data_IF_573662508845
#
_entry.id   IF_573662508845
#
_cell.length_a   1.000
_cell.length_b   1.000
_cell.length_c   1.000
_cell.angle_alpha   90.00
_cell.angle_beta   90.00
_cell.angle_gamma   90.00
#
_symmetry.space_group_name_H-M   'P 1'
#
loop_
_entity.id
_entity.type
_entity.pdbx_description
1 polymer ?
#
# COMPACT_ATOMS: atom_id res chain seq x y z
N UNK A 1 11.07 -6.40 -28.78
CA UNK A 1 9.86 -6.76 -28.14
C UNK A 1 9.73 -6.61 -26.35
N UNK A 2 9.48 -4.88 -25.85
CA UNK A 2 9.79 -5.19 -24.81
C UNK A 2 8.86 -5.41 -23.97
N UNK A 3 8.79 -6.87 -23.27
CA UNK A 3 7.98 -7.74 -22.26
C UNK A 3 7.18 -6.35 -20.91
N UNK A 4 6.12 -6.19 -21.24
CA UNK A 4 5.45 -5.26 -20.21
C UNK A 4 5.64 -6.11 -18.78
N UNK A 5 6.42 -5.87 -18.13
CA UNK A 5 7.08 -6.46 -17.03
C UNK A 5 6.29 -6.40 -15.87
N UNK A 6 4.75 -5.18 -16.12
CA UNK A 6 4.31 -5.22 -14.74
C UNK A 6 2.61 -5.55 -15.44
N UNK A 7 2.11 -5.85 -14.71
CA UNK A 7 0.63 -6.08 -15.18
C UNK A 7 -0.07 -5.08 -14.28
N UNK A 8 -1.10 -4.57 -14.99
CA UNK A 8 -2.02 -3.11 -14.72
C UNK A 8 -3.71 -3.74 -14.77
N UNK A 9 -3.84 -3.26 -13.21
CA UNK A 9 -5.50 -3.72 -13.81
C UNK A 9 -6.19 -2.18 -12.61
N UNK A 10 -7.36 -2.01 -13.83
CA UNK A 10 -8.14 -0.93 -14.01
C UNK A 10 -9.39 -1.28 -13.45
N UNK A 11 -10.05 -0.77 -12.31
CA UNK A 11 -11.48 -1.01 -11.70
C UNK A 11 -12.25 0.52 -11.75
N UNK A 12 -13.19 0.81 -12.30
CA UNK A 12 -13.93 1.62 -12.22
C UNK A 12 -15.62 1.43 -10.92
N UNK A 13 -15.24 2.32 -9.90
CA UNK A 13 -15.51 2.25 -8.57
C UNK A 13 -16.42 3.94 -8.29
N UNK A 14 -17.71 3.89 -7.85
CA UNK A 14 -18.18 5.09 -7.23
C UNK A 14 -17.78 4.90 -5.94
N UNK A 15 -17.07 6.16 -5.10
CA UNK A 15 -17.33 6.26 -3.77
C UNK A 15 -16.96 7.66 -3.53
N UNK A 16 -17.98 7.61 -2.61
CA UNK A 16 -18.25 9.38 -1.35
C UNK A 16 -16.81 9.41 -0.90
N UNK A 17 -15.42 9.91 -1.23
CA UNK A 17 -14.77 10.66 -0.65
C UNK A 17 -13.87 11.61 -1.40
N UNK A 18 -13.05 12.36 -1.44
CA UNK A 18 -12.16 12.98 -1.87
C UNK A 18 -10.87 12.62 -1.32
N UNK A 19 -9.92 12.55 -2.77
CA UNK A 19 -8.32 12.14 -2.66
C UNK A 19 -8.30 10.66 -2.77
N UNK A 20 -6.41 10.11 -2.48
CA UNK A 20 -6.47 9.09 -3.01
C UNK A 20 -6.04 7.84 -1.99
N UNK A 21 -6.66 7.15 -1.64
CA UNK A 21 -6.00 5.99 -0.67
C UNK A 21 -5.25 5.14 -1.51
N UNK A 22 -3.63 4.75 -0.63
CA UNK A 22 -2.85 4.25 -1.33
C UNK A 22 -2.16 2.82 -0.29
N UNK A 23 -2.07 1.48 -1.02
CA UNK A 23 -1.64 0.41 0.09
C UNK A 23 -0.46 0.21 -0.93
N UNK A 24 0.44 -0.79 -0.77
CA UNK A 24 1.50 -1.16 -0.94
C UNK A 24 1.81 -2.27 -0.77
N UNK A 25 1.95 -3.62 -1.44
CA UNK A 25 2.71 -4.74 -0.91
C UNK A 25 3.89 -5.12 -1.25
N UNK A 26 4.88 -5.68 -0.23
CA UNK A 26 6.31 -5.65 -0.09
C UNK A 26 6.75 -6.86 0.05
N UNK A 27 8.01 -7.28 -0.36
CA UNK A 27 9.16 -8.43 0.15
C UNK A 27 10.28 -7.47 1.38
N UNK A 28 11.14 -8.51 1.57
CA UNK A 28 12.24 -7.66 2.88
C UNK A 28 12.26 -8.05 3.80
N UNK A 29 12.01 -7.71 4.98
CA UNK A 29 12.36 -7.48 6.38
C UNK A 29 12.35 -6.01 7.01
N UNK A 30 11.45 -5.87 7.84
CA UNK A 30 11.95 -4.86 9.06
C UNK A 30 13.57 -4.74 9.77
N UNK A 31 14.17 -3.27 9.72
CA UNK A 31 15.44 -3.60 10.74
C UNK A 31 15.19 -3.73 12.07
N UNK A 32 14.89 -4.85 12.81
CA UNK A 32 14.93 -4.82 14.27
C UNK A 32 15.69 -3.79 15.19
N UNK A 33 16.85 -3.42 14.49
CA UNK A 33 17.44 -2.07 15.54
C UNK A 33 16.83 -0.63 15.71
N UNK A 34 15.99 -0.69 14.64
CA UNK A 34 15.10 0.72 14.54
C UNK A 34 13.70 0.25 15.01
N UNK A 35 13.20 -0.92 15.37
CA UNK A 35 11.93 -1.22 15.57
C UNK A 35 11.61 0.24 16.63
N UNK A 36 10.40 0.39 16.85
CA UNK A 36 10.17 0.97 17.80
C UNK A 36 10.52 2.43 17.93
N UNK A 37 11.26 2.99 17.43
CA UNK A 37 12.03 4.08 17.37
C UNK A 37 11.34 5.25 16.51
N UNK A 38 10.89 5.23 15.78
CA UNK A 38 9.79 5.99 14.24
C UNK A 38 11.31 6.24 13.65
N UNK A 39 12.26 5.56 13.39
CA UNK A 39 13.56 5.57 12.48
C UNK A 39 13.09 5.28 11.25
N UNK A 40 13.28 5.48 9.87
CA UNK A 40 12.71 5.14 8.74
C UNK A 40 13.65 4.19 8.65
N UNK A 41 15.05 3.63 8.45
CA UNK A 41 16.06 2.93 8.87
C UNK A 41 14.85 1.62 9.02
N UNK A 42 14.36 1.49 9.51
CA UNK A 42 12.79 0.45 9.73
C UNK A 42 12.96 -0.27 8.57
N UNK A 43 12.83 0.40 7.78
CA UNK A 43 11.93 0.16 6.31
C UNK A 43 13.14 -0.19 4.98
N UNK A 44 14.94 0.08 5.46
CA UNK A 44 15.95 -0.16 4.58
C UNK A 44 15.92 -1.20 3.45
N UNK A 45 15.83 -1.88 4.20
CA UNK A 45 15.45 -3.50 3.38
C UNK A 45 14.27 -4.02 2.78
N UNK A 46 13.51 -3.38 2.57
CA UNK A 46 11.86 -3.40 2.11
C UNK A 46 11.55 -2.90 0.64
N UNK A 47 10.90 -3.38 -0.32
CA UNK A 47 10.64 -3.11 -1.93
C UNK A 47 9.61 -3.25 -1.95
N UNK A 48 8.79 -2.42 -2.88
CA UNK A 48 7.69 -2.50 -2.97
C UNK A 48 7.75 -3.69 -4.41
N UNK A 49 6.34 -4.32 -4.70
CA UNK A 49 6.22 -5.20 -5.51
C UNK A 49 4.81 -5.20 -6.21
N UNK A 50 4.14 -4.63 -5.19
CA UNK A 50 2.25 -3.89 -5.84
C UNK A 50 2.90 -2.40 -5.10
N UNK A 51 1.98 -1.69 -6.09
CA UNK A 51 1.44 -0.33 -5.63
C UNK A 51 0.31 -0.15 -6.38
N UNK A 52 -0.85 0.16 -5.15
CA UNK A 52 -2.09 -0.29 -5.60
C UNK A 52 -2.45 1.62 -4.69
N UNK A 53 -3.58 1.66 -5.64
CA UNK A 53 -4.35 2.94 -5.25
C UNK A 53 -5.78 2.99 -5.46
N UNK A 54 -6.75 3.80 -4.52
CA UNK A 54 -8.11 3.78 -4.68
C UNK A 54 -8.75 5.37 -5.17
N UNK A 55 -9.50 6.01 -5.76
CA UNK A 55 -10.15 7.56 -5.47
C UNK A 55 -11.20 7.12 -5.91
N UNK A 56 -12.54 8.43 -6.03
CA UNK A 56 -13.78 7.91 -6.05
C UNK A 56 -14.26 7.23 -7.56
N UNK A 57 -13.49 7.26 -8.30
CA UNK A 57 -13.76 7.23 -9.53
C UNK A 57 -13.04 5.23 -9.94
N UNK A 58 -11.82 5.34 -9.82
CA UNK A 58 -11.25 4.20 -9.58
C UNK A 58 -10.48 3.87 -8.66
N UNK A 59 -10.43 2.34 -9.17
CA UNK A 59 -9.09 1.83 -8.39
C UNK A 59 -8.22 1.36 -9.41
N UNK A 60 -6.86 1.49 -8.87
CA UNK A 60 -5.66 0.84 -9.22
C UNK A 60 -4.65 0.06 -8.98
N UNK A 61 -3.99 -1.06 -9.97
CA UNK A 61 -3.17 -1.75 -9.33
C UNK A 61 -1.75 -2.14 -10.34
N UNK A 62 -1.06 -1.81 -10.00
CA UNK A 62 0.30 -1.97 -10.52
C UNK A 62 1.27 -3.21 -9.88
N UNK A 63 1.36 -4.47 -10.63
CA UNK A 63 2.09 -5.66 -9.71
C UNK A 63 3.55 -5.88 -10.45
N UNK A 64 4.54 -5.60 -9.77
CA UNK A 64 5.74 -6.21 -10.63
C UNK A 64 5.91 -7.54 -11.05
N UNK A 65 5.86 -8.36 -12.17
CA UNK A 65 6.21 -9.71 -12.51
C UNK A 65 7.66 -10.05 -12.68
N UNK A 66 8.09 -10.91 -10.92
CA UNK A 66 9.44 -11.08 -10.38
C UNK A 66 10.19 -10.00 -10.27
N UNK A 67 11.43 -9.97 -9.86
CA UNK A 67 12.02 -9.71 -8.94
C UNK A 67 13.03 -8.01 -9.95
N UNK A 68 13.01 -8.92 -11.28
CA UNK A 68 13.73 -7.76 -12.19
C UNK A 68 12.70 -6.61 -12.66
N UNK A 69 11.12 -6.74 -12.45
CA UNK A 69 10.44 -5.83 -12.47
C UNK A 69 10.04 -4.90 -11.61
N UNK A 70 10.61 -5.09 -10.50
CA UNK A 70 10.45 -3.98 -8.88
C UNK A 70 11.04 -3.08 -9.27
N UNK A 71 12.15 -2.91 -9.82
CA UNK A 71 13.08 -1.13 -10.54
C UNK A 71 11.91 -0.25 -11.42
N UNK A 72 10.87 -1.32 -12.37
CA UNK A 72 10.11 -0.76 -13.66
C UNK A 72 9.17 0.11 -12.50
N UNK A 73 8.67 -0.51 -11.74
CA UNK A 73 7.25 -0.40 -10.67
C UNK A 73 7.99 0.48 -10.02
N UNK A 74 8.99 1.09 -9.45
CA UNK A 74 9.31 1.94 -8.92
C UNK A 74 9.35 3.40 -9.84
N UNK A 75 10.15 2.89 -11.04
CA UNK A 75 10.02 3.66 -11.79
C UNK A 75 8.43 4.71 -12.25
N UNK A 76 7.88 3.63 -12.30
CA UNK A 76 6.21 3.87 -12.84
C UNK A 76 5.36 4.55 -11.31
N UNK A 77 5.73 4.02 -10.22
CA UNK A 77 5.35 4.61 -9.14
C UNK A 77 5.26 6.12 -8.99
N UNK A 78 6.58 6.33 -9.32
CA UNK A 78 7.03 8.14 -9.25
C UNK A 78 6.39 8.75 -9.76
N UNK A 79 5.95 8.15 -11.25
CA UNK A 79 5.20 9.07 -12.12
C UNK A 79 3.80 9.41 -11.70
N UNK A 80 3.30 8.39 -11.28
CA UNK A 80 1.88 8.17 -10.88
C UNK A 80 1.57 9.19 -9.44
N UNK A 81 2.54 8.53 -7.98
CA UNK A 81 1.98 9.79 -6.94
C UNK A 81 2.22 11.07 -7.12
N UNK A 82 2.71 11.83 -8.44
CA UNK A 82 3.09 13.20 -8.12
C UNK A 82 1.66 13.98 -9.06
N UNK A 83 1.02 12.79 -10.21
CA UNK A 83 -0.67 12.82 -10.63
C UNK A 83 -1.92 12.76 -9.68
N UNK A 84 -1.55 12.27 -8.41
CA UNK A 84 -2.52 11.32 -7.89
C UNK A 84 -3.69 12.76 -6.73
N UNK A 85 -4.62 13.00 -7.07
CA UNK A 85 -5.15 14.01 -6.52
C UNK A 85 -4.95 13.40 -5.04
N UNK A 86 -5.17 14.46 -4.22
CA UNK A 86 -4.81 14.94 -2.61
C UNK A 86 -6.30 15.16 -2.29
N UNK A 87 -6.89 14.85 -0.88
CA UNK A 87 -5.61 14.81 0.27
C UNK A 87 -5.29 12.84 -0.38
N UNK A 88 -4.19 12.42 0.31
CA UNK A 88 -3.55 10.91 0.80
C UNK A 88 -3.69 10.49 1.96
N UNK A 89 -4.21 9.03 1.66
CA UNK A 89 -4.34 8.38 3.28
C UNK A 89 -3.61 6.44 2.43
N UNK A 90 -3.57 6.74 3.82
CA UNK A 90 -2.73 5.20 4.11
C UNK A 90 -3.29 4.31 5.28
N UNK A 91 -3.31 2.91 5.20
CA UNK A 91 -3.57 2.68 6.79
C UNK A 91 -2.43 2.54 7.70
N UNK A 92 -1.54 2.70 7.62
CA UNK A 92 -0.10 3.16 8.15
C UNK A 92 0.92 4.04 7.64
N UNK A 93 0.70 4.97 7.30
CA UNK A 93 1.01 5.99 6.54
C UNK A 93 2.92 6.08 6.52
N UNK A 94 3.27 5.66 7.97
CA UNK A 94 4.50 5.18 8.39
C UNK A 94 5.43 4.23 7.54
N UNK A 95 4.67 3.75 7.48
CA UNK A 95 5.19 1.88 6.39
C UNK A 95 5.11 2.28 4.94
N UNK A 96 4.48 3.29 4.49
CA UNK A 96 4.37 3.52 2.59
C UNK A 96 5.56 4.49 2.61
N UNK A 97 5.72 5.64 3.16
CA UNK A 97 6.73 6.84 3.19
C UNK A 97 8.26 6.48 4.09
N UNK A 98 8.03 5.12 4.53
CA UNK A 98 9.24 4.68 4.87
C UNK A 98 10.22 3.69 3.42
N UNK A 99 9.32 2.95 3.32
CA UNK A 99 9.67 2.12 2.08
C UNK A 99 9.73 2.76 0.82
N UNK A 100 9.22 3.58 0.67
CA UNK A 100 9.24 5.06 -0.30
C UNK A 100 10.72 5.66 -0.52
N UNK A 101 10.91 6.28 1.01
CA UNK A 101 12.04 6.95 1.10
C UNK A 101 13.34 6.34 0.94
N UNK A 102 13.26 4.80 1.37
CA UNK A 102 14.59 3.95 1.37
C UNK A 102 14.87 3.36 -0.35
N UNK A 103 13.91 2.62 -0.92
CA UNK A 103 13.92 2.37 -1.85
C UNK A 103 13.83 3.24 -3.09
N UNK A 104 13.16 4.36 -2.90
CA UNK A 104 12.65 5.15 -4.42
C UNK A 104 13.40 6.75 -4.28
N UNK A 105 13.87 7.05 -2.91
CA UNK A 105 14.21 8.64 -2.44
C UNK A 105 13.23 8.95 -2.35
N UNK A 106 12.08 8.71 -2.44
CA UNK A 106 10.99 9.54 -2.81
C UNK A 106 10.45 9.72 -1.05
N UNK A 107 10.18 11.04 -0.54
CA UNK A 107 9.17 11.66 0.64
C UNK A 107 8.28 11.84 0.23
N UNK A 108 7.19 10.90 0.50
CA UNK A 108 5.96 11.44 0.55
C UNK A 108 4.96 12.00 1.81
N UNK A 109 4.60 12.79 1.78
CA UNK A 109 3.49 13.52 3.12
C UNK A 109 2.05 12.91 2.79
N UNK A 110 1.54 12.01 3.61
CA UNK A 110 0.12 11.57 3.65
C UNK A 110 -0.76 12.75 4.44
N UNK A 111 -1.64 12.70 4.20
CA UNK A 111 -2.53 14.26 4.93
C UNK A 111 -3.44 13.15 5.78
N UNK A 112 -3.87 12.08 5.74
CA UNK A 112 -4.37 11.43 6.44
C UNK A 112 -4.17 9.70 6.59
N UNK A 113 -3.85 9.34 7.92
CA UNK A 113 -3.65 7.82 8.60
C UNK A 113 -4.87 7.30 9.08
N UNK A 114 -5.17 6.06 8.63
CA UNK A 114 -6.60 5.36 8.98
C UNK A 114 -6.44 4.25 9.72
N UNK A 115 -5.44 4.03 10.51
CA UNK A 115 -4.98 3.30 11.65
C UNK A 115 -5.02 3.89 12.59
N UNK A 116 -5.78 3.62 13.44
CA UNK A 116 -6.82 4.92 14.58
C UNK A 116 -5.98 4.60 15.72
N UNK A 117 -4.96 3.96 16.20
CA UNK A 117 -4.27 3.40 17.03
C UNK A 117 -2.52 2.75 16.80
N UNK A 118 -2.38 1.29 17.12
CA UNK A 118 -1.41 0.60 17.30
C UNK A 118 -2.42 -0.60 17.14
N UNK A 119 -3.12 -0.60 15.80
CA UNK A 119 -4.02 -1.32 15.65
C UNK A 119 -3.96 -2.39 14.20
N UNK A 120 -4.09 -3.31 14.22
CA UNK A 120 -3.89 -4.13 12.81
C UNK A 120 -5.39 -4.32 11.61
N UNK A 121 -5.00 -4.02 10.54
CA UNK A 121 -6.20 -3.79 9.40
C UNK A 121 -7.24 -4.88 9.92
N UNK A 122 -6.76 -5.87 10.18
CA UNK A 122 -7.77 -6.94 10.27
C UNK A 122 -8.85 -6.86 11.13
N UNK A 123 -8.49 -6.19 12.87
CA UNK A 123 -9.15 -5.57 13.89
C UNK A 123 -10.18 -4.39 13.52
N UNK A 124 -9.49 -3.51 12.83
CA UNK A 124 -10.48 -2.57 11.97
C UNK A 124 -11.47 -3.10 11.20
N UNK A 125 -10.94 -3.66 10.56
CA UNK A 125 -12.20 -4.51 9.48
C UNK A 125 -13.36 -5.08 10.10
N UNK A 126 -12.76 -6.05 11.02
CA UNK A 126 -14.05 -6.12 11.98
C UNK A 126 -14.71 -5.81 12.72
N UNK A 127 -14.02 -4.87 13.21
CA UNK A 127 -14.75 -3.65 14.67
C UNK A 127 -15.91 -2.90 13.48
N UNK A 128 -15.57 -2.66 12.58
CA UNK A 128 -16.11 -1.75 11.45
C UNK A 128 -17.20 -2.48 10.93
N UNK A 129 -17.66 -3.97 10.88
CA UNK A 129 -18.12 -4.54 9.84
C UNK A 129 -17.80 -4.34 8.10
N UNK A 130 -17.13 -4.47 7.71
CA UNK A 130 -16.06 -4.26 6.29
C UNK A 130 -16.04 -5.64 5.85
N UNK A 131 -16.34 -5.89 5.08
CA UNK A 131 -16.33 -7.09 3.85
C UNK A 131 -15.11 -7.87 3.31
N UNK A 132 -15.23 -8.87 3.41
CA UNK A 132 -13.52 -9.35 2.83
C UNK A 132 -13.25 -8.79 1.75
N UNK A 133 -14.09 -8.52 0.88
CA UNK A 133 -13.91 -8.12 -0.51
C UNK A 133 -13.14 -8.94 -1.39
N UNK A 134 -13.17 -10.45 -1.26
CA UNK A 134 -12.89 -11.54 -1.52
C UNK A 134 -11.15 -11.66 -1.39
N UNK A 135 -11.22 -11.34 -0.61
CA UNK A 135 -9.48 -11.33 -0.18
C UNK A 135 -8.82 -12.53 0.21
N UNK A 136 -7.89 -13.48 -0.47
CA UNK A 136 -7.97 -14.63 -0.50
C UNK A 136 -6.92 -15.12 0.42
N UNK A 137 -6.21 -14.07 1.58
CA UNK A 137 -5.56 -14.38 2.30
C UNK A 137 -6.23 -13.24 3.22
N UNK A 138 -7.06 -13.12 3.62
CA UNK A 138 -7.76 -12.98 4.89
C UNK A 138 -6.62 -11.59 5.73
N UNK A 139 -6.57 -10.64 4.86
CA UNK A 139 -5.62 -9.57 5.51
C UNK A 139 -4.04 -10.17 5.82
N UNK A 140 -3.56 -11.32 5.44
CA UNK A 140 -2.85 -11.90 5.60
C UNK A 140 -1.35 -11.63 4.97
N UNK A 141 -0.69 -10.14 4.76
CA UNK A 141 0.35 -9.56 3.98
C UNK A 141 1.45 -10.76 3.69
N UNK A 142 2.35 -11.29 4.30
CA UNK A 142 2.80 -12.87 4.45
C UNK A 142 2.74 -13.46 3.31
N UNK A 143 1.50 -14.05 2.86
CA UNK A 143 0.73 -15.06 2.46
C UNK A 143 0.67 -14.15 1.14
N UNK A 144 0.27 -13.15 0.58
CA UNK A 144 0.64 -12.06 -0.63
C UNK A 144 1.78 -12.28 -0.97
N UNK A 145 3.04 -11.54 0.24
CA UNK A 145 4.30 -11.92 -0.36
C UNK A 145 4.64 -13.28 -0.98
N UNK A 146 4.20 -14.24 -0.07
CA UNK A 146 4.67 -15.52 -0.87
C UNK A 146 4.00 -15.86 -2.14
N UNK A 147 2.39 -15.46 -2.23
CA UNK A 147 2.20 -15.86 -3.49
C UNK A 147 2.49 -15.30 -4.94
N UNK A 148 3.15 -14.24 -4.37
CA UNK A 148 4.15 -13.38 -5.78
C UNK A 148 5.23 -14.00 -5.72
N UNK A 149 5.76 -14.71 -4.53
CA UNK A 149 7.19 -15.29 -5.11
C UNK A 149 6.73 -16.25 -6.02
N UNK A 150 5.89 -16.96 -5.99
CA UNK A 150 5.74 -18.27 -6.51
C UNK A 150 4.88 -18.06 -7.56
N UNK A 151 4.58 -16.52 -8.61
CA UNK A 151 4.07 -15.94 -9.27
C UNK A 151 2.71 -16.38 -9.65
N UNK A 152 1.96 -16.32 -8.33
CA UNK A 152 0.75 -16.02 -8.22
C UNK A 152 0.10 -15.15 -8.18
N UNK A 153 0.34 -13.92 -9.39
CA UNK A 153 0.34 -12.33 -9.02
C UNK A 153 -1.19 -12.24 -9.16
N UNK A 154 -2.18 -12.51 -9.53
CA UNK A 154 -3.45 -12.23 -9.73
C UNK A 154 -3.94 -12.51 -8.30
N UNK A 155 -3.61 -13.92 -7.42
CA UNK A 155 -3.72 -13.88 -6.01
C UNK A 155 -3.52 -12.51 -5.13
N UNK A 156 -1.69 -12.08 -5.24
CA UNK A 156 -1.42 -11.20 -4.84
C UNK A 156 -2.92 -9.83 -5.54
N UNK A 157 -2.50 -9.67 -6.56
CA UNK A 157 -3.22 -8.69 -7.02
C UNK A 157 -4.91 -8.57 -6.27
N UNK A 158 -5.40 -10.01 -5.99
CA UNK A 158 -7.09 -9.84 -5.29
C UNK A 158 -6.67 -9.08 -3.88
N UNK A 159 -5.49 -9.71 -3.10
CA UNK A 159 -5.50 -8.92 -2.09
C UNK A 159 -4.89 -7.73 -2.26
N UNK A 160 -4.44 -7.41 -2.74
CA UNK A 160 -4.07 -5.84 -2.58
C UNK A 160 -5.45 -4.92 -3.02
N UNK A 161 -6.10 -5.44 -3.81
CA UNK A 161 -7.76 -4.58 -4.25
C UNK A 161 -8.16 -4.94 -3.19
N UNK A 162 -8.31 -5.96 -1.92
CA UNK A 162 -8.93 -6.11 -1.03
C UNK A 162 -8.72 -4.97 -0.27
N UNK A 163 -7.61 -4.81 0.37
CA UNK A 163 -6.89 -3.90 1.18
C UNK A 163 -7.33 -2.45 0.91
N UNK A 164 -7.51 -2.29 -0.76
CA UNK A 164 -7.68 -0.93 -1.27
C UNK A 164 -9.24 -0.82 -0.58
N UNK A 165 -10.01 -1.24 -0.89
CA UNK A 165 -11.48 -1.37 -0.74
C UNK A 165 -12.05 -1.60 0.76
N UNK A 166 -11.00 -2.19 1.35
CA UNK A 166 -11.23 -2.22 3.09
C UNK A 166 -10.75 -0.74 3.91
N UNK A 167 -9.83 -0.53 3.20
CA UNK A 167 -9.28 0.78 3.61
C UNK A 167 -10.21 2.19 3.43
N UNK A 168 -10.79 2.27 2.05
CA UNK A 168 -11.43 3.17 1.82
C UNK A 168 -13.04 3.48 2.77
N UNK A 169 -13.54 1.92 2.85
CA UNK A 169 -14.19 1.73 3.63
C UNK A 169 -14.19 1.97 5.48
N UNK A 170 -12.80 2.07 5.35
CA UNK A 170 -12.31 2.81 6.72
C UNK A 170 -12.62 4.35 6.92
N UNK A 171 -12.00 4.67 5.76
CA UNK A 171 -11.75 6.41 5.56
C UNK A 171 -13.53 6.48 5.36
N UNK A 172 -14.17 5.75 5.03
CA UNK A 172 -15.83 6.60 4.90
C UNK A 172 -16.66 6.20 6.51
N UNK A 173 -16.28 5.23 7.40
CA UNK A 173 -17.05 4.93 7.97
C UNK A 173 -16.63 5.49 9.61
N UNK A 174 -15.22 5.62 9.13
CA UNK A 174 -14.26 6.47 10.58
C UNK A 174 -13.25 7.84 10.64
N UNK A 175 -13.42 8.15 9.59
CA UNK A 175 -12.64 9.10 8.97
C UNK A 175 -10.93 9.06 9.12
N UNK A 176 -10.29 9.68 9.14
CA UNK A 176 -8.51 9.56 9.41
C UNK A 176 -8.25 10.21 10.69
N UNK A 177 -7.11 10.08 11.11
CA UNK A 177 -6.42 10.87 11.78
C UNK A 177 -5.35 11.52 11.48
N UNK A 178 -4.62 12.35 12.29
CA UNK A 178 -3.15 12.63 11.47
C UNK A 178 -1.75 11.70 11.51
N UNK A 179 -1.59 11.92 10.78
CA UNK A 179 -0.11 10.94 10.26
C UNK A 179 0.92 10.77 12.03
N UNK A 180 1.62 10.15 12.33
CA UNK A 180 2.69 10.23 13.58
C UNK A 180 3.71 10.71 12.43
N UNK A 181 4.71 11.54 13.39
CA UNK A 181 5.95 11.97 12.24
C UNK A 181 6.96 10.54 12.65
N UNK A 182 7.50 10.71 10.64
CA UNK A 182 8.99 9.55 11.08
C UNK A 182 9.74 10.25 10.82
N UNK A 183 11.19 9.84 11.45
CA UNK A 183 12.65 10.62 11.12
C UNK A 183 12.81 9.73 9.96
N UNK A 184 12.94 10.83 8.59
CA UNK A 184 13.87 10.08 7.53
C UNK A 184 15.36 10.29 7.60
N UNK A 185 16.11 9.20 7.60
CA UNK A 185 17.64 9.05 8.04
C UNK A 185 17.99 7.66 6.67
N UNK A 186 18.99 8.20 6.19
CA UNK A 186 19.84 6.90 5.16
C UNK A 186 20.72 6.30 5.59
#
# INVERSE_FOLDING_TARGET
MGTNNIIKRIEDVNSDFDGTVIDIETIGKFDDKYQYTNDSREYQYIQQIIFGFINKHSLHILCAKGMEAISDLGAETLKFIDSLQRPFYAFNCNFERGVWFHQLGKKVDFDGELQAERESKAKAVRDLGIPNYDDPFYDRGLWCMNAWHNGEFDAAIAHNRACLLKERDILIKRNFRKPDELKFIK
#
